data_IF_184745556448
#
_entry.id   IF_184745556448
#
_cell.length_a   1.000
_cell.length_b   1.000
_cell.length_c   1.000
_cell.angle_alpha   90.00
_cell.angle_beta   90.00
_cell.angle_gamma   90.00
#
_symmetry.space_group_name_H-M   'P 1'
#
loop_
_entity.id
_entity.type
_entity.pdbx_description
1 polymer ?
#
# COMPACT_ATOMS: atom_id res chain seq x y z
N UNK A 1 -17.58 -19.07 11.56
CA UNK A 1 -17.94 -18.15 12.48
C UNK A 1 -18.02 -18.31 14.02
N UNK A 2 -18.68 -19.30 14.65
CA UNK A 2 -18.43 -19.47 16.05
C UNK A 2 -17.55 -18.84 16.94
N UNK A 3 -16.62 -19.64 16.74
CA UNK A 3 -15.46 -19.88 17.02
C UNK A 3 -13.94 -18.66 17.91
N UNK A 4 -13.94 -18.14 16.18
CA UNK A 4 -13.14 -17.10 16.44
C UNK A 4 -13.98 -15.71 16.94
N UNK A 5 -14.96 -15.77 17.45
CA UNK A 5 -15.82 -14.54 17.42
C UNK A 5 -15.69 -14.89 19.18
N UNK A 6 -16.01 -15.91 19.83
CA UNK A 6 -15.70 -16.82 21.08
C UNK A 6 -14.83 -16.27 21.78
N UNK A 7 -13.51 -16.41 20.92
CA UNK A 7 -12.08 -16.21 20.98
C UNK A 7 -11.36 -14.41 21.56
N UNK A 8 -12.42 -14.01 20.12
CA UNK A 8 -12.19 -12.18 20.63
C UNK A 8 -12.81 -11.62 21.68
N UNK A 9 -14.03 -12.27 21.83
CA UNK A 9 -14.97 -11.67 23.17
C UNK A 9 -14.77 -12.09 24.10
N UNK A 10 -13.56 -13.71 24.65
CA UNK A 10 -12.52 -13.83 25.45
C UNK A 10 -11.76 -12.51 26.35
N UNK A 11 -11.02 -12.44 25.17
CA UNK A 11 -10.15 -11.28 25.29
C UNK A 11 -10.55 -10.08 25.10
N UNK A 12 -11.55 -9.74 24.69
CA UNK A 12 -11.90 -8.34 25.21
C UNK A 12 -11.95 -7.47 26.48
N UNK A 13 -12.43 -7.80 27.30
CA UNK A 13 -12.25 -7.26 28.69
C UNK A 13 -10.63 -7.02 28.73
N UNK A 14 -9.70 -7.82 28.62
CA UNK A 14 -8.39 -6.99 28.90
C UNK A 14 -8.48 -6.28 27.85
N UNK A 15 -8.68 -5.69 27.03
CA UNK A 15 -8.48 -3.96 26.48
C UNK A 15 -9.62 -3.27 26.75
N UNK A 16 -10.93 -3.29 27.55
CA UNK A 16 -11.74 -2.55 27.80
C UNK A 16 -11.88 -1.54 29.21
N UNK A 17 -12.09 -0.57 29.02
CA UNK A 17 -11.80 0.31 29.86
C UNK A 17 -12.04 -0.54 31.65
N UNK A 18 -11.03 -0.35 32.28
CA UNK A 18 -10.38 -1.14 33.58
C UNK A 18 -9.33 -2.63 33.20
N UNK A 19 -9.09 -2.47 31.85
CA UNK A 19 -8.28 -4.19 31.48
C UNK A 19 -6.74 -3.88 31.78
N UNK A 20 -5.94 -4.59 32.04
CA UNK A 20 -4.60 -4.19 32.11
C UNK A 20 -3.76 -3.58 30.87
N UNK A 21 -4.79 -3.60 29.57
CA UNK A 21 -4.33 -3.14 28.16
C UNK A 21 -5.01 -2.36 27.74
N UNK A 22 -5.99 -1.15 28.51
CA UNK A 22 -6.69 -0.43 27.98
C UNK A 22 -5.84 0.74 27.12
N UNK A 23 -5.16 0.77 27.37
CA UNK A 23 -3.79 1.60 26.31
C UNK A 23 -4.13 1.09 25.25
N UNK A 24 -4.40 0.12 24.63
CA UNK A 24 -4.52 -0.52 23.31
C UNK A 24 -5.99 -1.10 23.22
N UNK A 25 -6.91 0.02 23.80
CA UNK A 25 -8.14 -0.32 23.53
C UNK A 25 -8.61 0.07 21.98
N UNK A 26 -8.36 1.07 21.21
CA UNK A 26 -8.54 1.64 19.94
C UNK A 26 -8.01 0.61 19.36
N UNK A 27 -6.49 0.25 19.26
CA UNK A 27 -5.95 -1.00 17.87
C UNK A 27 -6.76 -2.50 18.39
N UNK A 28 -7.40 -2.57 19.20
CA UNK A 28 -7.85 -3.86 19.54
C UNK A 28 -9.18 -3.58 18.82
N UNK A 29 -9.98 -2.54 19.27
CA UNK A 29 -11.21 -2.75 18.05
C UNK A 29 -10.85 -2.43 17.18
N UNK A 30 -10.00 -1.63 16.59
CA UNK A 30 -9.35 -1.34 14.54
C UNK A 30 -9.49 -3.21 14.99
N UNK A 31 -8.83 -3.73 15.10
CA UNK A 31 -8.86 -5.61 14.76
C UNK A 31 -10.12 -6.32 14.86
N UNK A 32 -10.63 -5.67 15.84
CA UNK A 32 -12.44 -6.59 16.02
C UNK A 32 -13.27 -5.79 14.97
N UNK A 33 -13.13 -4.47 14.69
CA UNK A 33 -14.37 -4.16 13.72
C UNK A 33 -13.66 -4.69 12.04
N UNK A 34 -12.11 -5.02 11.84
CA UNK A 34 -11.87 -5.72 10.38
C UNK A 34 -12.10 -6.74 10.52
N UNK A 35 -12.58 -7.76 12.15
CA UNK A 35 -13.21 -8.94 11.89
C UNK A 35 -14.48 -9.21 11.48
N UNK A 36 -15.35 -8.28 12.11
CA UNK A 36 -16.28 -8.27 12.56
C UNK A 36 -17.47 -6.86 12.20
N UNK A 37 -18.21 -6.87 11.50
CA UNK A 37 -19.00 -5.92 11.04
C UNK A 37 -19.63 -5.52 12.85
N UNK A 38 -18.97 -3.56 13.40
CA UNK A 38 -19.87 -3.82 14.69
C UNK A 38 -21.42 -3.73 14.50
N UNK A 39 -22.14 -4.36 15.73
CA UNK A 39 -23.06 -4.55 16.06
C UNK A 39 -23.87 -2.75 16.74
N UNK A 40 -23.51 -1.93 16.39
CA UNK A 40 -24.08 -1.05 17.18
C UNK A 40 -25.11 -0.31 16.02
N UNK A 41 -25.94 0.24 17.09
CA UNK A 41 -27.07 1.25 16.73
C UNK A 41 -27.08 2.44 17.33
N UNK A 42 -27.98 3.37 17.48
CA UNK A 42 -27.80 4.82 17.59
C UNK A 42 -28.98 4.54 18.62
N UNK A 43 -28.74 5.57 19.40
CA UNK A 43 -29.58 5.38 20.70
C UNK A 43 -30.63 6.25 20.88
N UNK A 44 -30.77 7.36 20.00
CA UNK A 44 -31.92 8.20 20.02
C UNK A 44 -32.32 8.44 18.00
N UNK A 45 -33.33 8.78 18.16
CA UNK A 45 -33.75 9.12 16.33
C UNK A 45 -33.61 7.77 15.83
N UNK A 46 -33.47 7.95 14.32
CA UNK A 46 -33.97 7.04 13.09
C UNK A 46 -32.16 6.42 12.75
N UNK A 47 -32.68 4.96 12.84
CA UNK A 47 -31.41 4.31 12.82
C UNK A 47 -30.95 4.31 10.77
N UNK A 48 -29.87 4.87 10.15
CA UNK A 48 -29.81 4.26 8.92
C UNK A 48 -28.50 3.83 9.24
N UNK A 49 -28.14 2.40 8.03
CA UNK A 49 -27.37 1.84 8.23
C UNK A 49 -26.85 1.69 6.48
N UNK A 50 -26.03 1.89 6.45
CA UNK A 50 -25.71 1.89 4.72
C UNK A 50 -24.91 0.44 4.59
N UNK A 51 -24.43 -0.31 3.63
CA UNK A 51 -24.63 -1.90 3.41
C UNK A 51 -22.92 -1.98 2.88
N UNK A 52 -22.58 -0.55 2.56
CA UNK A 52 -21.08 -0.16 1.73
C UNK A 52 -20.48 0.60 2.72
N UNK A 53 -20.09 0.01 3.98
CA UNK A 53 -19.02 0.44 4.65
C UNK A 53 -17.85 0.72 4.26
N UNK A 54 -17.01 1.50 4.60
CA UNK A 54 -15.49 2.10 4.38
C UNK A 54 -14.75 0.93 4.34
N UNK A 55 -14.66 0.21 5.06
CA UNK A 55 -13.94 -1.37 5.06
C UNK A 55 -14.17 -1.97 3.80
N UNK A 56 -15.06 -2.27 3.46
CA UNK A 56 -15.74 -2.96 1.90
C UNK A 56 -15.38 -1.87 0.89
N UNK A 57 -15.17 -0.88 1.18
CA UNK A 57 -15.00 0.17 0.21
C UNK A 57 -13.08 0.49 -0.30
N UNK A 58 -12.37 0.19 0.91
CA UNK A 58 -11.09 -0.04 1.05
C UNK A 58 -10.30 -1.23 0.48
N UNK A 59 -11.23 -2.45 0.94
CA UNK A 59 -10.63 -3.77 0.30
C UNK A 59 -10.95 -3.60 -0.99
N UNK A 60 -11.90 -3.47 -1.30
CA UNK A 60 -12.48 -3.35 -2.89
C UNK A 60 -11.08 -2.18 -4.05
N UNK A 61 -10.81 -1.46 -3.12
CA UNK A 61 -9.40 -0.69 -4.01
C UNK A 61 -8.58 -1.95 -3.74
N UNK A 62 -8.39 -1.79 -2.90
CA UNK A 62 -7.02 -3.03 -2.50
C UNK A 62 -7.01 -3.93 -3.33
N UNK A 63 -7.84 -4.53 -3.24
CA UNK A 63 -8.32 -6.29 -4.61
C UNK A 63 -8.17 -5.35 -5.90
N UNK A 64 -8.63 -4.05 -6.51
CA UNK A 64 -8.90 -3.29 -7.74
C UNK A 64 -6.63 -3.09 -8.28
N UNK A 65 -6.42 -2.87 -7.19
CA UNK A 65 -5.05 -3.03 -7.22
C UNK A 65 -3.37 -4.37 -7.42
N UNK A 66 -4.48 -5.33 -6.92
CA UNK A 66 -4.20 -6.81 -7.34
C UNK A 66 -3.16 -7.13 -7.89
N UNK A 67 -4.40 -6.79 -9.63
CA UNK A 67 -3.82 -7.48 -10.77
C UNK A 67 -2.16 -6.34 -11.55
N UNK A 68 -2.08 -5.24 -10.80
CA UNK A 68 -0.69 -4.67 -11.10
C UNK A 68 0.30 -4.78 -10.33
N UNK A 69 -0.20 -5.20 -9.15
CA UNK A 69 0.79 -5.92 -8.08
C UNK A 69 1.34 -7.26 -8.01
N UNK A 70 0.31 -7.85 -8.55
CA UNK A 70 1.26 -9.64 -9.11
C UNK A 70 1.46 -9.19 -10.21
N UNK A 71 1.33 -8.54 -11.39
CA UNK A 71 1.83 -8.13 -12.42
C UNK A 71 3.40 -7.90 -12.15
N UNK A 72 3.65 -5.92 -11.34
CA UNK A 72 4.43 -6.13 -11.15
C UNK A 72 5.55 -6.99 -10.77
N UNK A 73 5.42 -7.59 -9.39
CA UNK A 73 6.41 -8.95 -9.31
C UNK A 73 7.05 -10.03 -10.24
N UNK A 74 6.07 -10.20 -10.87
CA UNK A 74 6.54 -10.79 -11.83
C UNK A 74 7.57 -10.37 -13.18
N UNK A 75 7.23 -8.70 -13.46
CA UNK A 75 7.84 -8.06 -14.22
C UNK A 75 9.72 -7.98 -13.62
N UNK A 76 9.48 -7.42 -12.05
CA UNK A 76 10.59 -7.83 -11.51
C UNK A 76 11.88 -8.61 -11.66
N UNK A 77 11.22 -10.04 -11.32
CA UNK A 77 12.00 -11.38 -12.20
C UNK A 77 12.05 -11.83 -13.53
N UNK A 78 11.64 -10.88 -14.66
CA UNK A 78 11.52 -11.02 -15.13
C UNK A 78 12.41 -10.06 -16.16
N UNK A 79 12.89 -8.76 -15.45
CA UNK A 79 13.79 -7.83 -16.00
C UNK A 79 15.05 -8.20 -15.81
N UNK A 80 15.44 -9.39 -14.70
CA UNK A 80 16.61 -10.20 -14.87
C UNK A 80 16.44 -11.14 -15.34
N UNK A 81 15.82 -11.47 -16.55
CA UNK A 81 16.04 -12.31 -17.25
C UNK A 81 15.71 -13.71 -16.73
N UNK A 82 14.68 -13.96 -15.70
CA UNK A 82 13.68 -15.04 -15.06
C UNK A 82 13.00 -15.17 -15.55
N UNK A 83 12.70 -16.81 -16.02
CA UNK A 83 10.94 -16.70 -16.47
C UNK A 83 9.98 -17.76 -16.03
N UNK A 84 8.51 -17.68 -16.08
CA UNK A 84 7.56 -18.41 -15.20
C UNK A 84 7.59 -18.30 -13.85
N UNK A 85 7.34 -19.15 -12.63
CA UNK A 85 6.94 -19.15 -11.86
C UNK A 85 8.25 -18.89 -10.85
N UNK A 86 9.69 -18.80 -11.22
CA UNK A 86 10.95 -18.30 -10.62
C UNK A 86 11.17 -16.85 -11.12
N UNK A 87 10.88 -16.39 -11.97
CA UNK A 87 10.48 -14.59 -11.83
C UNK A 87 9.55 -14.16 -10.94
N UNK A 88 8.22 -14.68 -10.85
CA UNK A 88 7.09 -13.97 -9.60
C UNK A 88 7.91 -14.49 -8.55
N UNK A 89 8.88 -15.46 -7.96
CA UNK A 89 8.90 -15.92 -7.13
C UNK A 89 10.01 -14.85 -6.31
N UNK A 90 10.96 -14.16 -7.48
CA UNK A 90 11.91 -13.54 -7.33
C UNK A 90 11.18 -12.44 -6.47
N UNK A 91 10.36 -12.04 -7.72
CA UNK A 91 9.97 -10.41 -7.34
C UNK A 91 9.33 -10.27 -6.08
N UNK A 92 8.59 -11.38 -5.74
CA UNK A 92 7.52 -11.71 -4.27
C UNK A 92 8.77 -10.90 -3.43
N UNK A 93 9.85 -12.05 -3.44
CA UNK A 93 10.84 -12.09 -2.01
C UNK A 93 11.25 -10.38 -2.16
N UNK A 94 11.79 -9.85 -3.35
CA UNK A 94 11.76 -8.35 -2.87
C UNK A 94 10.90 -7.61 -2.90
N UNK A 95 9.27 -7.81 -3.31
CA UNK A 95 8.63 -6.28 -3.23
C UNK A 95 7.94 -7.17 -1.77
N UNK A 96 7.39 -7.72 -1.62
CA UNK A 96 7.03 -8.13 0.04
C UNK A 96 7.61 -7.39 0.71
N UNK A 97 8.76 -7.78 1.17
CA UNK A 97 9.59 -6.62 2.59
C UNK A 97 9.55 -5.08 2.50
N UNK A 98 9.44 -4.61 1.11
CA UNK A 98 8.76 -3.53 1.28
C UNK A 98 7.25 -3.08 1.83
N UNK A 99 6.35 -4.04 1.09
CA UNK A 99 5.23 -4.12 1.85
C UNK A 99 4.80 -3.78 3.47
N UNK A 100 5.41 -5.01 4.12
CA UNK A 100 5.69 -5.00 5.37
C UNK A 100 6.27 -3.68 5.87
N UNK A 101 7.24 -3.08 5.83
CA UNK A 101 7.92 -2.25 6.12
C UNK A 101 7.17 -1.28 6.20
N UNK A 102 6.47 -0.81 4.76
CA UNK A 102 4.85 0.32 4.95
C UNK A 102 4.11 0.07 5.39
N UNK A 103 3.31 -1.15 5.61
CA UNK A 103 2.57 -1.03 6.82
C UNK A 103 2.95 -1.27 8.45
N UNK A 104 4.01 -1.73 8.27
CA UNK A 104 4.31 -1.95 9.97
C UNK A 104 4.71 -0.29 10.40
N UNK A 105 5.56 0.77 9.57
CA UNK A 105 5.59 1.79 10.15
C UNK A 105 4.20 2.69 10.11
N UNK A 106 3.56 2.59 8.90
CA UNK A 106 2.78 3.39 9.01
C UNK A 106 1.44 3.15 10.02
N UNK A 107 1.01 1.82 9.69
CA UNK A 107 -0.05 1.32 11.03
C UNK A 107 0.19 1.53 12.36
N UNK A 108 1.86 1.19 12.42
CA UNK A 108 2.14 1.79 13.75
C UNK A 108 2.16 3.99 14.49
N UNK A 109 1.87 4.11 13.38
CA UNK A 109 2.02 5.95 13.81
C UNK A 109 0.62 6.05 13.83
N UNK A 110 -0.75 5.21 12.71
CA UNK A 110 -1.47 5.47 12.88
C UNK A 110 -2.42 4.95 13.98
N UNK A 111 -2.10 4.16 14.75
CA UNK A 111 -2.13 3.46 15.79
C UNK A 111 -1.70 4.13 17.11
N UNK A 112 -0.59 5.52 16.85
CA UNK A 112 -0.21 6.24 17.89
C UNK A 112 -0.88 7.25 18.22
N UNK A 113 -1.36 7.79 16.72
CA UNK A 113 -2.14 9.11 16.83
C UNK A 113 -3.49 9.01 16.98
N UNK A 114 -4.16 7.52 16.69
CA UNK A 114 -5.45 7.53 17.15
C UNK A 114 -5.91 7.07 18.69
N UNK A 115 -4.35 6.54 19.58
CA UNK A 115 -4.61 6.36 20.99
C UNK A 115 -4.64 7.82 21.19
N UNK A 116 -3.34 8.88 20.89
CA UNK A 116 -3.17 9.82 21.64
C UNK A 116 -4.32 10.75 21.31
N UNK A 117 -5.58 10.76 20.01
CA UNK A 117 -6.15 11.59 19.97
C UNK A 117 -7.74 11.00 20.92
N UNK A 118 -7.71 9.29 21.26
CA UNK A 118 -8.92 8.96 21.60
C UNK A 118 -10.01 8.64 20.98
N UNK A 119 -9.64 8.35 19.22
CA UNK A 119 -10.84 8.13 18.50
C UNK A 119 -10.16 6.63 17.67
N UNK A 120 -10.95 6.08 17.23
CA UNK A 120 -10.93 4.63 16.25
C UNK A 120 -10.05 5.43 15.33
N UNK A 121 -9.44 3.84 14.88
CA UNK A 121 -8.30 3.56 13.39
C UNK A 121 -9.04 3.85 12.67
N UNK A 122 -8.82 4.49 11.57
CA UNK A 122 -9.46 4.75 10.14
C UNK A 122 -8.50 3.88 9.33
N UNK A 123 -9.40 2.91 8.31
CA UNK A 123 -8.73 1.87 7.82
C UNK A 123 -8.05 2.41 6.45
N UNK A 124 -8.35 3.76 5.87
CA UNK A 124 -7.81 4.34 4.38
C UNK A 124 -6.20 4.59 4.70
N UNK A 125 -5.25 3.71 5.57
CA UNK A 125 -3.52 3.18 5.32
C UNK A 125 -3.82 1.76 4.67
N UNK A 126 -4.83 1.53 4.79
CA UNK A 126 -4.71 -0.17 4.03
C UNK A 126 -4.37 0.19 2.71
N UNK A 127 -5.12 1.04 1.42
CA UNK A 127 -4.34 1.51 0.90
C UNK A 127 -3.41 2.31 0.34
N UNK A 128 -3.08 3.12 1.19
CA UNK A 128 -1.78 3.94 1.26
C UNK A 128 -0.69 3.05 1.53
N UNK A 129 -0.35 2.24 2.78
CA UNK A 129 0.12 1.06 2.80
C UNK A 129 0.54 -0.31 1.63
N UNK A 130 -0.25 -0.42 0.63
CA UNK A 130 0.04 -1.23 -0.66
C UNK A 130 0.86 0.08 -1.65
N UNK A 131 0.02 1.44 -1.82
CA UNK A 131 0.35 2.07 -2.71
C UNK A 131 1.76 2.67 -2.84
N UNK A 132 2.00 2.78 -1.68
CA UNK A 132 3.76 2.92 -1.26
C UNK A 132 4.61 2.44 -2.17
N UNK A 133 4.62 1.01 -1.58
CA UNK A 133 5.61 0.15 -2.52
C UNK A 133 5.77 -0.02 -3.75
N UNK A 134 4.08 0.27 -4.48
CA UNK A 134 3.71 -0.13 -5.63
C UNK A 134 4.43 0.83 -6.49
N UNK A 135 4.46 2.56 -6.32
CA UNK A 135 4.77 3.44 -6.90
C UNK A 135 6.80 3.71 -6.46
N UNK A 136 7.42 3.01 -5.71
CA UNK A 136 8.75 2.82 -5.78
C UNK A 136 9.43 2.05 -6.44
N UNK A 137 10.56 2.32 -7.00
CA UNK A 137 11.63 1.36 -7.75
C UNK A 137 11.74 0.42 -6.76
N UNK A 138 12.01 -0.93 -7.71
CA UNK A 138 12.49 -2.53 -6.57
C UNK A 138 13.63 -2.37 -5.26
N UNK A 139 14.36 -1.21 -6.35
CA UNK A 139 15.64 -1.18 -5.74
C UNK A 139 15.94 0.14 -4.21
N UNK A 140 14.92 0.34 -3.96
CA UNK A 140 14.78 1.05 -2.92
C UNK A 140 14.57 0.70 -2.26
N UNK A 141 15.77 1.01 -0.91
CA UNK A 141 16.37 0.59 0.78
C UNK A 141 15.24 0.25 1.38
N UNK A 142 14.82 -0.57 2.38
CA UNK A 142 13.67 -0.67 3.49
C UNK A 142 13.47 1.00 4.14
N UNK A 143 14.91 1.04 4.85
CA UNK A 143 15.36 2.44 5.70
C UNK A 143 14.40 3.51 4.98
N UNK A 144 14.44 3.69 3.27
CA UNK A 144 14.03 5.12 2.80
C UNK A 144 12.66 4.89 2.63
N UNK A 145 12.26 3.48 2.50
CA UNK A 145 10.14 3.41 2.36
C UNK A 145 9.67 3.14 3.86
N UNK A 146 10.32 2.86 5.02
CA UNK A 146 10.04 3.32 6.59
C UNK A 146 9.87 5.16 6.75
N UNK A 147 11.18 5.78 6.34
CA UNK A 147 10.93 6.80 6.51
C UNK A 147 10.40 7.66 5.75
N UNK A 148 10.11 7.54 4.44
CA UNK A 148 9.00 7.89 3.79
C UNK A 148 7.76 7.79 3.99
N UNK A 149 7.33 6.19 4.18
CA UNK A 149 5.98 6.07 5.23
C UNK A 149 5.98 6.67 6.25
N UNK A 150 6.65 6.69 6.92
CA UNK A 150 6.54 7.97 8.28
C UNK A 150 6.29 9.22 8.51
N UNK A 151 7.43 10.01 7.12
CA UNK A 151 7.17 11.33 7.23
C UNK A 151 5.50 11.39 6.18
N UNK A 152 5.33 10.82 5.05
CA UNK A 152 3.95 10.76 4.28
C UNK A 152 2.68 10.66 5.53
N UNK A 153 3.04 9.75 6.53
CA UNK A 153 1.70 9.48 7.65
C UNK A 153 1.66 10.74 8.05
N UNK A 154 2.75 11.24 8.75
CA UNK A 154 2.94 12.30 9.87
C UNK A 154 2.55 13.51 9.06
N UNK A 155 3.18 13.67 7.77
CA UNK A 155 2.90 15.07 7.40
C UNK A 155 1.81 15.70 6.52
N UNK A 156 1.50 14.37 5.68
CA UNK A 156 0.49 14.30 4.82
C UNK A 156 -0.90 14.03 5.54
N UNK A 157 -1.24 13.47 6.35
CA UNK A 157 -2.04 13.01 6.85
C UNK A 157 -2.73 13.30 8.32
N UNK A 158 -1.65 12.84 9.22
CA UNK A 158 -1.84 13.10 10.81
C UNK A 158 -2.05 14.62 11.00
N UNK A 159 -1.11 15.51 10.84
CA UNK A 159 -1.23 16.70 10.97
C UNK A 159 -2.57 17.71 10.36
N UNK A 160 -3.06 17.01 9.35
CA UNK A 160 -4.68 17.58 9.06
C UNK A 160 -5.22 17.12 9.59
N UNK A 161 -5.34 15.91 10.65
CA UNK A 161 -6.57 15.28 11.28
C UNK A 161 -7.01 13.37 11.13
N UNK A 162 -5.89 13.37 9.93
CA UNK A 162 -5.86 11.87 9.71
C UNK A 162 -7.22 11.89 8.32
N UNK A 163 -7.74 10.20 8.12
CA UNK A 163 -8.25 9.91 6.80
C UNK A 163 -9.71 10.29 6.23
N UNK A 164 -9.51 11.24 5.33
CA UNK A 164 -10.56 12.12 4.92
C UNK A 164 -10.68 13.43 5.11
N UNK A 165 -9.40 14.05 5.98
CA UNK A 165 -8.99 15.14 6.19
C UNK A 165 -7.74 15.58 5.50
N UNK A 166 -7.07 14.49 4.57
CA UNK A 166 -5.85 15.06 4.21
C UNK A 166 -6.17 15.77 3.57
N UNK A 167 -4.69 16.62 2.79
CA UNK A 167 -5.25 17.71 1.54
C UNK A 167 -4.63 16.75 0.61
N UNK A 168 -3.06 15.71 0.54
CA UNK A 168 -2.40 15.69 -0.18
C UNK A 168 -2.70 13.82 -0.02
N UNK A 169 -2.14 13.08 -1.08
CA UNK A 169 -2.31 11.77 -1.05
C UNK A 169 -1.23 11.14 -0.32
N UNK A 170 -0.93 10.42 0.63
CA UNK A 170 -0.27 10.55 1.14
C UNK A 170 1.03 9.11 1.03
N UNK A 171 0.89 8.64 -0.10
CA UNK A 171 1.39 7.82 -1.24
C UNK A 171 2.34 8.75 -2.28
N UNK A 172 1.74 9.56 -2.27
CA UNK A 172 2.16 10.83 -3.29
C UNK A 172 3.31 11.30 -2.70
N UNK A 173 3.08 11.58 -1.70
CA UNK A 173 3.71 12.77 -0.35
C UNK A 173 4.95 11.84 0.19
N UNK A 174 4.78 10.44 0.42
CA UNK A 174 6.15 9.62 0.18
C UNK A 174 6.91 9.45 -0.38
N UNK A 175 6.92 9.56 -2.26
CA UNK A 175 7.16 9.21 -3.27
C UNK A 175 8.01 10.41 -3.57
N UNK A 176 7.43 11.92 -3.65
CA UNK A 176 7.90 13.46 -3.78
C UNK A 176 8.84 13.36 -2.63
N UNK A 177 8.87 13.35 -0.78
CA UNK A 177 9.70 13.05 -0.15
C UNK A 177 10.84 12.25 -0.17
N UNK A 178 10.65 10.94 -0.48
CA UNK A 178 11.85 10.08 -0.95
C UNK A 178 12.81 10.68 -2.44
N UNK A 179 11.98 11.30 -3.30
CA UNK A 179 12.60 11.93 -4.30
C UNK A 179 13.60 12.73 -4.29
N UNK A 180 12.79 14.15 -3.55
CA UNK A 180 13.82 15.24 -3.30
C UNK A 180 15.04 14.92 -2.01
N UNK A 181 14.44 13.91 -1.39
CA UNK A 181 15.47 13.67 -0.75
C UNK A 181 16.95 12.84 -0.36
N UNK A 182 16.10 11.71 -1.54
CA UNK A 182 17.10 11.10 -1.93
C UNK A 182 17.39 10.51 -3.62
N UNK A 183 17.55 11.52 -4.41
CA UNK A 183 17.76 11.48 -5.88
C UNK A 183 18.35 10.09 -6.17
N UNK A 184 19.50 9.77 -6.27
CA UNK A 184 19.88 8.76 -6.77
C UNK A 184 19.93 6.84 -6.20
N UNK A 185 18.56 6.95 -5.51
CA UNK A 185 17.92 5.67 -5.19
C UNK A 185 16.67 5.95 -5.69
N UNK A 186 16.23 6.83 -6.09
CA UNK A 186 14.91 7.00 -7.23
C UNK A 186 14.67 6.95 -8.46
N UNK A 187 16.04 7.56 -8.46
CA UNK A 187 16.35 8.33 -10.26
C UNK A 187 17.32 7.30 -11.14
N UNK A 188 17.56 7.43 -12.41
CA UNK A 188 18.49 6.51 -12.60
C UNK A 188 18.66 5.64 -13.28
N UNK A 189 19.58 4.79 -14.57
CA UNK A 189 18.87 3.76 -14.84
C UNK A 189 19.25 2.74 -14.74
N UNK A 190 19.75 2.22 -12.83
CA UNK A 190 20.47 1.16 -11.68
C UNK A 190 19.01 0.70 -10.89
N UNK A 191 18.02 2.13 -10.57
CA UNK A 191 17.01 1.73 -9.76
C UNK A 191 15.80 0.94 -10.16
N UNK A 192 15.27 0.64 -11.46
CA UNK A 192 14.57 0.13 -11.74
C UNK A 192 14.71 -1.42 -11.83
N UNK A 193 16.20 -2.36 -11.97
CA UNK A 193 15.94 -3.29 -11.48
C UNK A 193 16.42 -4.15 -10.17
N UNK A 194 15.99 -5.29 -10.00
CA UNK A 194 16.24 -5.71 -8.57
C UNK A 194 17.50 -6.42 -8.29
N UNK A 195 18.67 -6.51 -9.18
CA UNK A 195 20.13 -6.76 -9.46
C UNK A 195 21.04 -5.82 -9.54
N UNK A 196 21.88 -5.73 -8.92
CA UNK A 196 23.12 -4.26 -8.92
C UNK A 196 23.93 -4.76 -10.50
N UNK A 197 23.58 -5.93 -11.06
CA UNK A 197 24.56 -5.93 -12.26
C UNK A 197 23.93 -5.66 -13.52
N UNK A 198 22.45 -5.38 -13.32
CA UNK A 198 21.56 -5.29 -14.29
C UNK A 198 21.43 -3.80 -14.15
N UNK A 199 21.52 -3.13 -15.26
CA UNK A 199 20.84 -1.59 -15.43
C UNK A 199 20.42 -1.18 -16.51
N UNK A 200 19.56 -0.37 -17.23
CA UNK A 200 18.79 0.29 -18.53
C UNK A 200 18.21 1.34 -18.23
N UNK A 201 18.31 2.07 -19.22
CA UNK A 201 17.16 3.50 -19.60
C UNK A 201 16.10 3.02 -19.44
N UNK A 202 14.72 3.31 -19.09
CA UNK A 202 13.43 3.36 -19.51
C UNK A 202 13.14 3.74 -20.81
N UNK A 203 11.85 3.43 -20.99
CA UNK A 203 11.73 3.87 -22.56
C UNK A 203 11.56 5.23 -22.17
N UNK A 204 11.20 6.22 -21.62
CA UNK A 204 11.90 7.29 -21.46
C UNK A 204 12.80 8.49 -21.80
N UNK A 205 13.96 7.75 -20.90
CA UNK A 205 15.05 7.92 -21.03
C UNK A 205 15.68 7.41 -22.64
N UNK A 206 15.44 6.37 -22.83
CA UNK A 206 16.07 6.06 -24.36
C UNK A 206 15.40 7.04 -25.43
N UNK A 207 13.94 6.99 -25.52
CA UNK A 207 13.59 8.44 -26.18
C UNK A 207 14.13 9.53 -26.11
N UNK A 208 14.42 10.01 -24.98
CA UNK A 208 14.74 11.50 -24.68
C UNK A 208 16.28 11.40 -25.30
N UNK A 209 17.39 10.26 -25.07
CA UNK A 209 18.70 10.17 -25.69
C UNK A 209 18.93 9.84 -27.02
N UNK A 210 18.23 8.49 -27.23
CA UNK A 210 18.55 8.10 -28.95
C UNK A 210 17.08 8.88 -29.49
N UNK A 211 16.27 9.00 -29.02
CA UNK A 211 15.25 9.11 -30.13
C UNK A 211 14.37 7.78 -30.38
N UNK A 212 14.71 6.90 -29.87
CA UNK A 212 14.43 5.06 -30.11
C UNK A 212 14.34 4.58 -28.95
N UNK A 213 13.54 3.96 -29.03
CA UNK A 213 12.93 3.20 -28.34
C UNK A 213 13.18 1.87 -28.20
N UNK A 214 14.15 0.83 -27.23
CA UNK A 214 14.24 -0.61 -27.70
C UNK A 214 13.29 -1.55 -27.42
N UNK A 215 12.24 -1.04 -26.90
CA UNK A 215 10.98 -1.36 -26.37
C UNK A 215 9.88 -1.31 -27.27
N UNK A 216 8.83 -2.69 -28.08
CA UNK A 216 7.80 -2.38 -28.61
C UNK A 216 6.25 -1.87 -27.89
N UNK A 217 5.62 -1.02 -28.74
CA UNK A 217 4.42 -0.65 -28.07
C UNK A 217 3.70 -1.79 -27.26
N UNK A 218 3.74 -2.35 -27.64
CA UNK A 218 2.88 -4.22 -27.01
C UNK A 218 3.48 -4.04 -25.68
N UNK A 219 5.04 -4.05 -25.42
CA UNK A 219 5.66 -4.33 -24.33
C UNK A 219 5.24 -3.18 -23.64
N UNK A 220 5.47 -1.96 -23.50
CA UNK A 220 5.13 -1.35 -23.06
C UNK A 220 3.70 -0.87 -22.25
N UNK A 221 2.41 -1.40 -23.21
CA UNK A 221 1.06 -1.94 -22.87
C UNK A 221 0.59 -2.85 -22.46
N UNK A 222 1.60 -3.77 -22.18
CA UNK A 222 1.72 -5.33 -21.66
C UNK A 222 2.43 -5.51 -20.10
N UNK A 223 3.48 -4.31 -19.88
CA UNK A 223 4.26 -4.02 -18.91
C UNK A 223 5.44 -4.52 -18.75
N UNK A 224 6.24 -5.16 -19.80
CA UNK A 224 7.43 -5.83 -19.64
C UNK A 224 8.59 -4.52 -20.18
N UNK A 225 8.52 -3.53 -19.15
CA UNK A 225 9.39 -2.58 -19.35
C UNK A 225 10.01 -2.18 -17.90
N UNK A 226 11.12 -1.51 -17.96
CA UNK A 226 11.71 -1.05 -16.20
C UNK A 226 10.53 -0.10 -16.07
N UNK A 227 10.55 -0.33 -14.58
CA UNK A 227 9.54 0.67 -14.28
C UNK A 227 9.10 0.53 -12.28
N UNK A 228 8.31 1.25 -11.85
CA UNK A 228 7.99 0.94 -10.86
C UNK A 228 7.06 -0.49 -10.57
N UNK A 229 6.54 -0.92 -8.95
CA UNK A 229 6.48 -2.04 -8.93
C UNK A 229 5.19 -2.12 -9.84
N UNK A 230 4.08 -1.41 -9.32
CA UNK A 230 2.71 -0.99 -9.90
C UNK A 230 2.60 -0.27 -10.79
N UNK A 231 3.54 0.48 -11.44
CA UNK A 231 3.19 1.40 -12.67
C UNK A 231 3.53 0.98 -14.39
N UNK A 232 3.55 -0.22 -14.34
CA UNK A 232 4.47 -1.24 -16.13
C UNK A 232 3.42 -1.45 -16.42
N UNK A 233 1.99 -2.33 -16.07
CA UNK A 233 1.71 -2.93 -16.87
C UNK A 233 0.04 -1.79 -16.99
N UNK A 234 0.03 -1.46 -18.19
CA UNK A 234 -1.32 -0.72 -18.69
C UNK A 234 -2.79 -1.99 -18.85
N UNK A 235 -2.53 -2.66 -18.70
CA UNK A 235 -3.45 -3.83 -18.84
C UNK A 235 -3.97 -4.19 -17.55
N UNK A 236 -3.02 -4.71 -16.66
CA UNK A 236 -3.12 -4.95 -15.36
C UNK A 236 -3.92 -3.76 -14.58
N UNK A 237 -3.30 -2.13 -14.79
CA UNK A 237 -4.26 -1.27 -14.80
C UNK A 237 -5.78 -1.14 -14.77
N UNK A 238 -5.86 -1.69 -16.32
CA UNK A 238 -7.44 -1.48 -16.96
C UNK A 238 -8.22 -2.62 -16.27
N UNK A 239 -7.66 -3.87 -15.48
CA UNK A 239 -8.31 -4.60 -15.23
C UNK A 239 -8.42 -4.33 -13.88
N UNK A 240 -7.61 -3.72 -13.28
CA UNK A 240 -8.36 -2.74 -11.70
C UNK A 240 -9.03 -2.13 -11.89
N UNK A 241 -8.92 -1.25 -13.22
CA UNK A 241 -10.04 0.00 -13.17
C UNK A 241 -11.63 -1.09 -13.28
N UNK A 242 -11.79 -1.87 -14.42
CA UNK A 242 -13.03 -2.56 -14.33
C UNK A 242 -13.77 -3.39 -12.82
N UNK A 243 -12.27 -3.58 -12.28
CA UNK A 243 -13.43 -4.27 -10.51
C UNK A 243 -13.55 -3.01 -10.14
N UNK A 244 -12.88 -1.93 -10.30
CA UNK A 244 -13.64 -0.65 -10.16
C UNK A 244 -15.03 -0.28 -10.42
N UNK A 245 -15.32 -0.17 -11.39
CA UNK A 245 -16.36 0.08 -12.38
C UNK A 245 -17.40 -0.90 -11.72
N UNK A 246 -17.40 -2.13 -11.40
CA UNK A 246 -18.03 -3.20 -11.54
C UNK A 246 -18.92 -3.45 -10.40
N UNK A 247 -18.49 -2.99 -9.20
CA UNK A 247 -18.42 -2.93 -8.12
C UNK A 247 -18.78 -1.62 -7.37
#
# INVERSE_FOLDING_TARGET
MGGLRKFVDKIKPTFSEGGKLSFLASTFDAFETFLFVPNTTTSRGAHIRDCNDMKRTMIVVGGALMPALLFGMYNTGYQVGMTGWAAFWFGFLKVLPMIVVSYVVGLGIEFFFAQKRGHEVNEGFLVSGLLIPMIMPVGTPLWMIALGTAFAVIFGKEVFGGTGMNVFNPALVARAFVFFAYTPFISGEKVWFADDAVSGATALEQLATSGTMSYSTADAFLGFIPGCVGETSTLAILIGAAILLFT
#
